data_IF_309360563734
#
_entry.id   IF_309360563734
#
_cell.length_a   1.000
_cell.length_b   1.000
_cell.length_c   1.000
_cell.angle_alpha   90.00
_cell.angle_beta   90.00
_cell.angle_gamma   90.00
#
_symmetry.space_group_name_H-M   'P 1'
#
loop_
_entity.id
_entity.type
_entity.pdbx_description
1 polymer ?
#
# COMPACT_ATOMS: atom_id res chain seq x y z
N UNK A 1 -8.38 -19.67 21.98
CA UNK A 1 -8.05 -18.86 21.18
C UNK A 1 -9.53 -18.76 20.31
N UNK A 2 -9.94 -17.26 19.52
CA UNK A 2 -11.14 -16.65 19.29
C UNK A 2 -10.30 -16.34 18.12
N UNK A 3 -11.37 -16.42 16.82
CA UNK A 3 -11.15 -15.48 15.64
C UNK A 3 -12.77 -14.52 15.67
N UNK A 4 -12.46 -13.46 15.82
CA UNK A 4 -13.83 -12.56 15.52
C UNK A 4 -13.95 -11.11 15.36
N UNK A 5 -14.44 -10.41 14.79
CA UNK A 5 -14.59 -9.00 14.11
C UNK A 5 -14.00 -8.04 14.74
N UNK A 6 -13.37 -6.81 14.44
CA UNK A 6 -12.70 -6.33 15.32
C UNK A 6 -13.70 -4.91 15.30
N UNK A 7 -13.19 -4.35 16.38
CA UNK A 7 -14.28 -3.58 17.36
C UNK A 7 -13.17 -2.20 17.33
N UNK A 8 -13.60 -0.79 17.76
CA UNK A 8 -12.47 0.39 17.88
C UNK A 8 -11.80 -0.08 19.05
N UNK A 9 -11.87 -0.24 19.97
CA UNK A 9 -11.77 -0.95 21.49
C UNK A 9 -10.52 -1.67 20.86
N UNK A 10 -10.64 -2.44 19.71
CA UNK A 10 -9.09 -3.42 19.75
C UNK A 10 -7.79 -2.43 19.14
N UNK A 11 -8.01 -1.42 18.88
CA UNK A 11 -7.21 -0.65 17.96
C UNK A 11 -5.71 -0.34 18.31
N UNK A 12 -5.88 0.10 19.16
CA UNK A 12 -4.72 0.30 21.08
C UNK A 12 -4.22 -1.00 20.76
N UNK A 13 -4.61 -2.37 20.46
CA UNK A 13 -3.81 -3.55 20.82
C UNK A 13 -3.35 -4.01 19.34
N UNK A 14 -4.05 -4.09 18.49
CA UNK A 14 -3.62 -4.20 16.78
C UNK A 14 -2.61 -3.73 16.79
N UNK A 15 -2.39 -1.89 17.55
CA UNK A 15 -0.89 -1.30 16.91
C UNK A 15 0.08 -2.04 17.70
N UNK A 16 -0.22 -2.41 19.19
CA UNK A 16 0.69 -2.84 19.89
C UNK A 16 1.50 -3.91 19.16
N UNK A 17 0.79 -5.18 18.81
CA UNK A 17 0.57 -6.51 18.02
C UNK A 17 1.76 -6.06 16.72
N UNK A 18 1.19 -5.32 15.83
CA UNK A 18 1.77 -5.12 14.63
C UNK A 18 2.88 -4.42 15.02
N UNK A 19 3.70 -3.70 16.27
CA UNK A 19 4.74 -2.84 16.76
C UNK A 19 5.75 -4.07 16.39
N UNK A 20 4.73 -4.89 17.31
CA UNK A 20 6.22 -6.10 17.81
C UNK A 20 7.05 -6.85 16.13
N UNK A 21 5.31 -7.47 15.59
CA UNK A 21 5.95 -7.75 14.86
C UNK A 21 6.31 -7.77 13.44
N UNK A 22 6.28 -6.33 13.02
CA UNK A 22 7.03 -6.09 12.24
C UNK A 22 8.53 -5.17 12.43
N UNK A 23 8.94 -5.04 13.80
CA UNK A 23 9.96 -4.89 14.73
C UNK A 23 10.68 -5.50 15.80
N UNK A 24 10.34 -6.64 15.71
CA UNK A 24 10.92 -7.47 17.08
C UNK A 24 12.17 -6.73 17.57
N UNK A 25 12.65 -6.86 17.25
CA UNK A 25 14.18 -6.31 17.95
C UNK A 25 14.30 -4.92 17.69
N UNK A 26 13.65 -4.13 16.76
CA UNK A 26 13.33 -2.58 16.49
C UNK A 26 13.26 -1.49 17.64
N UNK A 27 13.22 -0.42 17.82
CA UNK A 27 12.49 0.44 18.69
C UNK A 27 11.35 0.39 18.47
N UNK A 28 10.48 1.30 19.85
CA UNK A 28 9.23 1.25 19.77
C UNK A 28 8.56 2.03 18.35
N UNK A 29 7.42 2.07 18.09
CA UNK A 29 6.53 3.00 16.91
C UNK A 29 6.65 4.67 17.36
N UNK A 30 7.66 5.12 16.58
CA UNK A 30 7.28 6.95 17.19
C UNK A 30 5.69 7.13 17.42
N UNK A 31 5.38 8.29 18.00
CA UNK A 31 4.46 8.73 18.49
C UNK A 31 3.12 8.78 16.97
N UNK A 32 4.30 9.61 15.74
CA UNK A 32 3.69 9.90 14.87
C UNK A 32 3.67 8.92 13.95
N UNK A 33 4.28 7.78 13.67
CA UNK A 33 4.19 6.78 13.03
C UNK A 33 2.63 5.72 14.00
N UNK A 34 2.87 5.53 14.69
CA UNK A 34 2.16 4.87 15.83
C UNK A 34 0.27 5.87 15.52
N UNK A 35 0.12 7.36 15.49
CA UNK A 35 -1.10 7.87 15.41
C UNK A 35 -1.63 7.99 13.62
N UNK A 36 -0.76 7.67 12.87
CA UNK A 36 -0.79 7.16 11.69
C UNK A 36 -1.64 6.14 10.75
N UNK A 37 -0.75 5.16 11.87
CA UNK A 37 -0.97 3.66 11.83
C UNK A 37 -2.70 3.32 12.53
N UNK A 38 -2.74 3.82 13.50
CA UNK A 38 -4.24 3.69 14.27
C UNK A 38 -5.05 4.77 14.01
N UNK A 39 -4.81 5.69 13.12
CA UNK A 39 -5.76 6.29 12.37
C UNK A 39 -6.19 5.75 10.84
N UNK A 40 -5.27 5.21 10.45
CA UNK A 40 -5.29 4.25 9.07
C UNK A 40 -6.64 2.69 8.86
N UNK A 41 -6.34 2.49 10.49
CA UNK A 41 -7.25 1.05 11.02
C UNK A 41 -8.34 1.59 11.24
N UNK A 42 -8.64 2.83 12.13
CA UNK A 42 -9.58 3.58 12.38
C UNK A 42 -10.99 4.04 10.98
N UNK A 43 -10.04 4.37 9.80
CA UNK A 43 -10.72 4.22 8.47
C UNK A 43 -11.20 3.17 8.30
N UNK A 44 -10.49 2.40 8.01
CA UNK A 44 -10.90 0.96 7.39
C UNK A 44 -11.85 0.56 7.77
N UNK A 45 -12.06 0.50 9.30
CA UNK A 45 -12.85 -0.18 10.34
C UNK A 45 -14.42 1.01 10.07
N UNK A 46 -14.15 2.30 10.13
CA UNK A 46 -15.33 2.91 9.61
C UNK A 46 -15.51 2.68 7.74
N UNK A 47 -15.05 2.39 6.80
CA UNK A 47 -15.68 2.39 5.36
C UNK A 47 -15.69 1.15 5.25
N UNK A 48 -15.09 0.06 6.11
CA UNK A 48 -15.32 -1.31 5.48
C UNK A 48 -14.81 -2.43 6.71
N UNK A 49 -15.85 -1.92 7.97
CA UNK A 49 -15.92 -3.26 8.89
C UNK A 49 -15.93 -4.17 8.91
N UNK A 50 -16.52 -5.54 8.36
CA UNK A 50 -16.39 -6.68 7.32
C UNK A 50 -15.16 -7.71 7.24
N UNK A 51 -14.31 -6.28 6.94
CA UNK A 51 -12.49 -6.97 6.21
C UNK A 51 -12.11 -6.85 7.40
N UNK A 52 -12.67 -6.45 9.03
CA UNK A 52 -11.39 -6.39 10.11
C UNK A 52 -11.69 -7.76 10.67
N UNK A 53 -10.57 -8.16 11.14
CA UNK A 53 -10.50 -9.33 11.91
C UNK A 53 -9.46 -9.58 13.15
N UNK A 54 -9.57 -9.59 14.42
CA UNK A 54 -8.89 -10.24 15.35
C UNK A 54 -9.03 -11.84 15.88
N UNK A 55 -7.59 -12.17 16.59
CA UNK A 55 -7.28 -13.63 16.85
C UNK A 55 -7.06 -12.45 18.58
N UNK A 56 -7.72 -13.87 19.23
CA UNK A 56 -7.86 -13.16 21.04
C UNK A 56 -7.47 -14.43 21.32
N UNK A 57 -6.86 -14.41 22.94
CA UNK A 57 -6.98 -15.43 23.83
C UNK A 57 -7.15 -14.84 24.97
N UNK A 58 -6.48 -15.75 26.67
CA UNK A 58 -6.55 -15.54 27.69
C UNK A 58 -5.95 -14.11 28.21
N UNK A 59 -4.97 -13.86 26.92
CA UNK A 59 -3.76 -12.57 27.52
C UNK A 59 -4.16 -10.93 26.24
N UNK A 60 -5.56 -11.52 25.70
CA UNK A 60 -5.92 -10.17 24.79
C UNK A 60 -5.94 -10.58 23.33
N UNK A 61 -5.91 -9.65 22.45
CA UNK A 61 -5.83 -9.31 20.96
C UNK A 61 -4.12 -10.12 21.19
N UNK A 62 -4.30 -11.17 19.88
CA UNK A 62 -2.97 -11.63 19.56
C UNK A 62 -2.05 -11.75 18.32
N UNK A 63 -3.47 -11.08 17.29
CA UNK A 63 -3.70 -11.11 15.90
C UNK A 63 -4.36 -10.47 15.47
N UNK A 64 -4.19 -9.15 14.44
CA UNK A 64 -4.80 -8.70 13.27
C UNK A 64 -4.64 -8.93 11.95
N UNK A 65 -6.00 -8.68 11.66
CA UNK A 65 -6.16 -8.89 9.84
C UNK A 65 -6.92 -7.68 9.71
N UNK A 66 -6.81 -6.64 8.60
CA UNK A 66 -7.32 -5.67 8.23
C UNK A 66 -7.64 -6.03 6.13
N UNK A 67 -8.41 -6.29 6.02
CA UNK A 67 -8.91 -6.35 4.44
C UNK A 67 -10.16 -5.49 4.02
N UNK A 68 -9.67 -5.10 2.79
CA UNK A 68 -11.14 -3.90 2.62
C UNK A 68 -11.63 -4.60 0.48
N UNK A 69 -12.62 -4.30 0.26
CA UNK A 69 -13.24 -4.49 -0.75
C UNK A 69 -13.34 -3.25 -1.98
N UNK A 70 -13.06 -3.00 -2.24
CA UNK A 70 -13.12 -1.78 -3.38
C UNK A 70 -13.43 -2.17 -4.86
N UNK A 71 -14.69 -1.66 -5.37
CA UNK A 71 -15.31 -2.59 -6.82
C UNK A 71 -15.29 -3.77 -6.58
N UNK A 72 -14.28 -4.98 -7.44
CA UNK A 72 -14.23 -6.21 -7.32
C UNK A 72 -13.31 -6.93 -7.01
N UNK A 73 -12.41 -5.90 -6.61
CA UNK A 73 -10.57 -6.50 -5.94
C UNK A 73 -10.68 -5.83 -4.52
N UNK A 74 -10.22 -6.90 -4.04
CA UNK A 74 -10.33 -7.44 -2.31
C UNK A 74 -8.33 -7.05 -2.08
N UNK A 75 -8.46 -6.21 -0.93
CA UNK A 75 -7.01 -5.90 -0.81
C UNK A 75 -6.85 -6.41 0.87
N UNK A 76 -5.97 -7.00 1.07
CA UNK A 76 -5.23 -7.16 2.38
C UNK A 76 -4.31 -5.80 2.79
N UNK A 77 -5.15 -5.46 3.85
CA UNK A 77 -4.08 -4.04 4.43
C UNK A 77 -3.29 -4.02 5.35
N UNK A 78 -3.30 -5.17 6.07
CA UNK A 78 -2.52 -5.59 7.45
C UNK A 78 -2.72 -6.79 7.61
N UNK A 79 -2.10 -7.44 7.96
CA UNK A 79 -2.33 -8.73 8.72
C UNK A 79 -0.59 -9.42 9.97
N UNK A 80 -0.79 -9.27 10.61
CA UNK A 80 0.53 -9.87 11.78
C UNK A 80 -0.22 -10.59 12.92
N UNK A 81 0.47 -11.51 13.58
CA UNK A 81 0.08 -12.54 14.44
C UNK A 81 1.33 -12.35 15.20
N UNK A 82 1.66 -11.61 17.13
CA UNK A 82 2.38 -11.23 18.22
C UNK A 82 3.22 -12.42 18.01
N UNK A 83 4.80 -12.23 18.14
CA UNK A 83 5.82 -13.34 17.99
C UNK A 83 5.64 -14.42 18.75
N UNK A 84 4.92 -14.02 20.08
CA UNK A 84 4.92 -15.27 21.33
C UNK A 84 3.98 -16.10 20.67
N UNK A 85 3.30 -15.65 19.94
CA UNK A 85 1.80 -16.49 18.99
C UNK A 85 2.41 -17.51 18.12
N UNK A 86 2.93 -17.07 17.41
CA UNK A 86 3.16 -17.61 15.91
C UNK A 86 3.62 -19.19 16.05
N UNK A 87 3.19 -19.81 14.63
CA UNK A 87 3.66 -21.17 14.48
C UNK A 87 2.45 -21.81 15.19
N UNK A 88 1.69 -21.31 15.66
CA UNK A 88 0.55 -22.51 16.62
C UNK A 88 -1.00 -22.30 16.09
N UNK A 89 -0.95 -21.99 14.48
CA UNK A 89 -2.36 -22.04 13.42
C UNK A 89 -3.36 -21.05 13.86
N UNK A 90 -2.82 -19.32 14.82
CA UNK A 90 -3.73 -18.38 14.63
C UNK A 90 -3.52 -17.51 13.35
N UNK A 91 -2.47 -17.51 12.56
CA UNK A 91 -2.34 -17.10 11.32
C UNK A 91 -3.30 -17.60 10.21
N UNK A 92 -3.28 -18.80 10.60
CA UNK A 92 -3.98 -19.47 9.14
C UNK A 92 -5.56 -19.41 9.67
N UNK A 93 -6.06 -19.23 10.92
CA UNK A 93 -7.46 -19.13 10.95
C UNK A 93 -7.94 -17.76 11.22
N UNK A 94 -6.83 -17.10 11.38
CA UNK A 94 -6.73 -15.25 11.45
C UNK A 94 -7.23 -14.71 9.28
N UNK A 95 -6.26 -15.63 8.67
CA UNK A 95 -5.98 -15.07 7.07
C UNK A 95 -7.28 -15.48 6.51
N UNK A 96 -7.63 -16.87 6.81
CA UNK A 96 -9.20 -17.72 6.30
C UNK A 96 -10.09 -16.86 6.62
N UNK A 97 -10.36 -16.27 7.46
CA UNK A 97 -11.46 -14.95 8.11
C UNK A 97 -10.94 -13.73 6.99
N UNK A 98 -10.20 -13.28 6.99
CA UNK A 98 -9.91 -12.46 5.87
C UNK A 98 -10.49 -12.90 4.30
N UNK A 99 -9.81 -13.90 4.22
CA UNK A 99 -10.25 -14.16 2.72
C UNK A 99 -11.64 -14.82 2.45
N UNK A 100 -12.58 -15.07 3.81
CA UNK A 100 -13.64 -15.37 3.69
C UNK A 100 -14.40 -14.25 2.94
N UNK A 101 -14.13 -13.15 3.71
CA UNK A 101 -14.74 -11.61 3.72
C UNK A 101 -14.32 -10.93 1.94
N UNK A 102 -13.38 -12.10 0.90
CA UNK A 102 -13.23 -11.71 0.07
C UNK A 102 -14.03 -12.06 -1.12
N UNK A 103 -15.12 -12.83 -0.82
CA UNK A 103 -15.94 -13.84 -1.50
C UNK A 103 -16.83 -12.88 -2.08
N UNK A 104 -17.26 -13.05 -3.36
CA UNK A 104 -17.32 -11.86 -4.38
C UNK A 104 -16.59 -11.20 -5.05
N UNK A 105 -15.36 -11.09 -4.50
CA UNK A 105 -14.35 -9.85 -5.42
C UNK A 105 -13.90 -11.18 -6.35
N UNK A 106 -13.09 -10.40 -7.80
CA UNK A 106 -12.74 -11.01 -8.65
C UNK A 106 -11.14 -11.34 -8.49
N UNK A 107 -10.82 -10.76 -8.00
CA UNK A 107 -9.44 -10.35 -7.75
C UNK A 107 -8.57 -9.60 -5.98
N UNK A 108 -7.87 -9.68 -6.03
CA UNK A 108 -6.92 -9.95 -4.75
C UNK A 108 -5.75 -9.23 -4.92
N UNK A 109 -5.15 -8.10 -3.78
CA UNK A 109 -3.30 -7.86 -3.74
C UNK A 109 -3.47 -7.80 -2.74
N UNK A 110 -2.14 -7.63 -2.51
CA UNK A 110 -1.66 -7.33 -0.95
C UNK A 110 0.06 -6.64 -0.87
N UNK A 111 0.17 -6.29 -0.55
CA UNK A 111 1.86 -5.97 -0.34
C UNK A 111 2.24 -6.69 0.88
N UNK A 112 3.51 -7.43 0.71
CA UNK A 112 4.09 -8.33 1.82
C UNK A 112 5.78 -7.95 2.10
N UNK A 113 6.37 -8.03 3.21
CA UNK A 113 7.14 -7.95 3.76
C UNK A 113 7.65 -9.33 3.86
N UNK A 114 9.00 -9.84 3.26
CA UNK A 114 9.74 -11.27 3.31
C UNK A 114 9.71 -12.06 4.53
N UNK A 115 8.52 -11.99 5.00
CA UNK A 115 8.33 -12.97 6.23
C UNK A 115 8.28 -14.57 5.90
N UNK A 116 8.32 -15.79 6.18
CA UNK A 116 8.61 -16.81 5.40
C UNK A 116 7.28 -17.28 5.93
N UNK A 117 6.99 -17.64 7.11
CA UNK A 117 5.30 -18.03 7.10
C UNK A 117 4.38 -17.07 7.11
N UNK A 118 4.42 -15.50 6.33
CA UNK A 118 3.57 -15.33 6.24
C UNK A 118 2.67 -15.13 4.64
N UNK A 119 4.20 -15.42 3.70
CA UNK A 119 4.34 -15.82 2.32
C UNK A 119 3.69 -17.12 1.71
N UNK A 120 4.18 -18.02 2.92
CA UNK A 120 3.66 -19.46 2.72
C UNK A 120 1.92 -19.29 3.02
N UNK A 121 1.74 -18.88 4.36
CA UNK A 121 -0.18 -18.61 3.85
C UNK A 121 -0.41 -17.86 2.70
N UNK A 122 -0.33 -17.20 2.01
CA UNK A 122 -0.49 -16.37 1.06
C UNK A 122 -0.34 -16.95 -0.53
N UNK A 123 0.67 -17.83 -0.34
CA UNK A 123 0.70 -18.52 -1.42
C UNK A 123 -0.19 -19.64 -1.08
N UNK A 124 -0.51 -20.20 -0.21
CA UNK A 124 -1.67 -21.56 -0.23
C UNK A 124 -3.00 -20.58 0.37
N UNK A 125 -3.26 -19.40 -0.05
CA UNK A 125 -4.74 -18.56 -0.35
C UNK A 125 -4.72 -18.12 -1.61
N UNK A 126 -4.00 -19.12 -2.75
CA UNK A 126 -4.00 -18.46 -3.70
C UNK A 126 -3.00 -16.96 -4.65
N UNK A 127 -2.56 -16.88 -3.98
CA UNK A 127 -1.40 -15.64 -4.49
C UNK A 127 -0.20 -15.90 -5.25
N UNK A 128 -0.09 -15.58 -6.47
CA UNK A 128 0.99 -15.43 -6.73
C UNK A 128 1.99 -14.17 -6.28
N UNK A 129 3.41 -14.43 -5.90
CA UNK A 129 4.11 -13.62 -5.33
C UNK A 129 5.03 -13.06 -6.27
N UNK A 130 5.37 -11.89 -6.47
CA UNK A 130 6.60 -10.83 -7.33
C UNK A 130 7.39 -10.21 -6.63
N UNK A 131 8.71 -10.75 -6.31
CA UNK A 131 9.74 -10.00 -6.14
C UNK A 131 9.49 -8.54 -6.08
N UNK A 132 10.02 -7.91 -5.42
CA UNK A 132 9.58 -6.32 -5.39
C UNK A 132 11.22 -5.48 -4.95
N UNK A 133 11.55 -4.29 -6.02
CA UNK A 133 12.56 -3.43 -5.36
C UNK A 133 12.14 -2.16 -5.02
N UNK A 134 12.87 -1.08 -4.19
CA UNK A 134 12.89 -0.39 -3.80
C UNK A 134 13.77 0.81 -4.11
N UNK A 135 13.23 1.47 -4.94
CA UNK A 135 14.37 3.05 -4.79
C UNK A 135 14.19 3.74 -3.90
N UNK A 136 15.44 4.07 -3.41
CA UNK A 136 16.12 4.95 -1.97
C UNK A 136 17.09 6.12 -2.50
N UNK A 137 16.88 6.75 -1.92
CA UNK A 137 18.56 8.30 -1.38
C UNK A 137 17.80 9.28 -1.56
N UNK A 138 18.99 10.32 -2.18
CA UNK A 138 18.46 11.73 -2.16
C UNK A 138 18.48 11.79 -3.62
N UNK A 139 17.55 12.63 -3.82
CA UNK A 139 17.48 13.07 -5.71
C UNK A 139 18.27 13.86 -5.77
N UNK A 140 19.18 13.82 -6.77
CA UNK A 140 20.01 14.87 -7.41
C UNK A 140 19.61 15.95 -8.43
N UNK A 141 19.77 16.82 -8.65
CA UNK A 141 19.48 17.75 -9.50
C UNK A 141 20.26 17.86 -10.82
N UNK A 142 21.02 16.77 -11.38
CA UNK A 142 21.53 16.72 -12.28
C UNK A 142 20.74 16.70 -13.87
N UNK A 143 19.32 15.95 -13.30
CA UNK A 143 17.93 16.22 -14.49
C UNK A 143 17.50 16.96 -14.61
N UNK A 144 16.84 17.65 -16.00
CA UNK A 144 15.91 18.49 -15.58
C UNK A 144 14.95 17.63 -16.60
N UNK A 145 13.43 17.19 -15.67
CA UNK A 145 12.54 16.52 -16.21
C UNK A 145 11.74 17.31 -16.89
N UNK A 146 11.18 16.46 -18.29
CA UNK A 146 9.62 17.18 -18.87
C UNK A 146 8.63 16.57 -17.81
N UNK A 147 8.16 17.76 -17.04
CA UNK A 147 7.10 17.82 -15.78
C UNK A 147 5.71 18.48 -16.28
N UNK A 148 5.43 18.92 -17.37
CA UNK A 148 4.91 19.62 -18.61
C UNK A 148 3.11 18.71 -17.91
N UNK A 149 2.27 19.44 -17.74
CA UNK A 149 0.60 18.82 -17.76
C UNK A 149 0.52 18.09 -16.34
N UNK A 150 2.03 18.61 -15.09
CA UNK A 150 1.46 18.00 -14.32
C UNK A 150 1.19 19.15 -13.53
N UNK A 151 0.20 18.94 -12.47
CA UNK A 151 -0.40 19.81 -11.28
C UNK A 151 -0.83 19.43 -9.94
N UNK A 152 -0.99 20.04 -8.91
CA UNK A 152 -1.52 20.39 -8.09
C UNK A 152 -3.35 19.51 -8.03
N UNK A 153 -3.74 18.63 -7.46
CA UNK A 153 -5.51 18.70 -7.61
C UNK A 153 -5.91 19.48 -6.90
N UNK A 154 -7.56 19.37 -7.33
CA UNK A 154 -8.58 19.66 -6.72
C UNK A 154 -9.77 18.88 -6.47
N UNK A 155 -10.80 19.04 -5.76
CA UNK A 155 -12.01 18.32 -5.71
C UNK A 155 -12.74 17.90 -7.10
N UNK A 156 -12.63 18.72 -8.21
CA UNK A 156 -12.98 18.07 -9.35
C UNK A 156 -11.85 17.21 -9.92
N UNK A 157 -11.09 17.08 -9.28
CA UNK A 157 -10.18 15.97 -10.48
C UNK A 157 -10.55 14.41 -9.55
N UNK A 158 -10.93 14.28 -8.69
CA UNK A 158 -11.26 13.05 -8.49
C UNK A 158 -11.92 12.24 -9.10
N UNK A 159 -12.90 12.34 -9.89
CA UNK A 159 -13.42 11.72 -10.83
C UNK A 159 -12.49 10.93 -11.99
N UNK A 160 -11.25 11.84 -12.27
CA UNK A 160 -10.22 11.31 -13.49
C UNK A 160 -9.42 10.20 -12.56
N UNK A 161 -9.14 10.79 -11.39
CA UNK A 161 -8.16 9.53 -10.48
C UNK A 161 -9.28 8.17 -10.06
N UNK A 162 -10.22 8.50 -9.77
CA UNK A 162 -11.62 7.38 -9.74
C UNK A 162 -11.36 6.12 -11.41
N UNK A 163 -11.07 7.05 -12.36
CA UNK A 163 -11.30 6.23 -13.73
C UNK A 163 -9.90 5.64 -14.01
N UNK A 164 -8.59 6.33 -13.86
CA UNK A 164 -7.31 6.20 -14.19
C UNK A 164 -7.19 4.72 -12.78
N UNK A 165 -7.83 4.86 -11.85
CA UNK A 165 -7.45 3.60 -10.98
C UNK A 165 -8.48 2.03 -11.38
N UNK A 166 -9.94 2.50 -11.93
CA UNK A 166 -10.42 1.55 -12.32
C UNK A 166 -9.64 1.10 -14.01
N UNK A 167 -9.48 1.74 -14.80
CA UNK A 167 -8.17 1.52 -15.52
C UNK A 167 -7.24 0.34 -15.30
N UNK A 168 -5.85 0.92 -14.38
CA UNK A 168 -4.93 0.53 -14.02
C UNK A 168 -5.06 -1.23 -12.92
N UNK A 169 -6.60 -0.61 -12.23
CA UNK A 169 -6.25 -1.92 -11.25
C UNK A 169 -7.70 -2.37 -11.12
N UNK A 170 -8.43 -2.31 -12.25
CA UNK A 170 -9.81 -2.61 -12.29
C UNK A 170 -10.87 -2.16 -10.34
N UNK A 171 -10.49 -1.34 -9.47
CA UNK A 171 -11.23 -0.57 -8.88
C UNK A 171 -10.45 1.07 -8.46
N UNK A 172 -11.57 1.37 -8.14
CA UNK A 172 -11.51 2.74 -7.47
C UNK A 172 -10.41 2.51 -5.79
N UNK A 173 -10.15 4.43 -5.35
CA UNK A 173 -9.48 4.06 -4.15
C UNK A 173 -10.69 5.56 -3.69
N UNK A 174 -11.83 5.57 -4.16
CA UNK A 174 -12.82 6.95 -3.61
C UNK A 174 -12.93 6.57 -2.06
N UNK A 175 -13.03 5.91 -1.37
CA UNK A 175 -13.82 5.90 0.04
C UNK A 175 -11.93 6.47 0.96
N UNK A 176 -11.21 5.79 0.17
CA UNK A 176 -9.81 6.07 1.10
C UNK A 176 -9.07 7.44 0.59
N UNK A 177 -9.35 8.03 -0.45
CA UNK A 177 -8.86 10.04 -0.97
C UNK A 177 -8.74 10.63 -0.01
N UNK A 178 -10.03 10.87 1.18
CA UNK A 178 -9.74 11.83 1.96
C UNK A 178 -8.34 11.39 3.47
N UNK A 179 -8.36 10.32 3.53
CA UNK A 179 -7.25 9.61 4.32
C UNK A 179 -5.98 9.75 3.79
N UNK A 180 -5.67 9.77 2.31
CA UNK A 180 -4.56 9.56 1.34
C UNK A 180 -4.12 11.09 1.74
N UNK A 181 -5.03 11.90 1.02
CA UNK A 181 -4.97 13.56 1.50
C UNK A 181 -4.30 13.94 2.84
N UNK A 182 -4.83 13.51 3.38
CA UNK A 182 -4.29 13.49 4.95
C UNK A 182 -2.17 13.41 4.63
N UNK A 183 -2.11 12.44 4.50
CA UNK A 183 -0.80 12.35 4.13
C UNK A 183 0.16 13.28 3.21
N UNK A 184 -0.39 13.64 2.44
CA UNK A 184 0.41 14.49 1.52
C UNK A 184 -0.08 15.22 0.25
N UNK A 185 0.51 15.39 -1.01
CA UNK A 185 -0.45 16.37 -1.88
C UNK A 185 -1.00 15.18 -3.09
N UNK A 186 -1.88 15.13 -4.07
CA UNK A 186 -1.80 15.02 -4.90
C UNK A 186 -1.82 15.45 -6.21
N UNK A 187 -0.85 14.84 -7.17
CA UNK A 187 -0.31 15.30 -8.53
C UNK A 187 -1.75 14.86 -9.15
N UNK A 188 -1.92 15.63 -10.61
CA UNK A 188 -2.70 14.87 -11.64
C UNK A 188 -2.28 15.28 -12.97
N UNK A 189 -1.97 14.60 -13.87
CA UNK A 189 -1.20 14.97 -15.27
C UNK A 189 -2.66 14.44 -16.10
N UNK A 190 -3.32 15.17 -16.71
CA UNK A 190 -4.06 15.31 -17.73
C UNK A 190 -4.09 15.49 -18.94
N UNK A 191 -3.37 15.15 -20.05
CA UNK A 191 -3.17 15.13 -21.34
C UNK A 191 -3.67 15.23 -22.72
N UNK A 192 -3.69 15.24 -23.66
CA UNK A 192 -4.34 14.55 -24.74
C UNK A 192 -4.49 13.17 -25.41
N UNK A 193 -3.01 12.73 -24.83
CA UNK A 193 -2.50 11.20 -25.01
C UNK A 193 -2.67 10.39 -23.56
N UNK A 194 -3.21 11.13 -22.45
CA UNK A 194 -3.16 10.17 -21.24
C UNK A 194 -3.37 11.34 -19.75
N UNK A 195 -3.87 10.38 -18.74
CA UNK A 195 -4.37 11.19 -17.63
C UNK A 195 -3.24 9.98 -16.94
N UNK A 196 -3.53 10.57 -15.16
CA UNK A 196 -3.02 9.95 -14.22
C UNK A 196 -2.44 10.81 -12.93
N UNK A 197 -2.43 9.93 -12.27
CA UNK A 197 -2.06 10.44 -10.80
C UNK A 197 -0.90 10.06 -9.43
N UNK A 198 -0.72 10.70 -9.02
CA UNK A 198 0.49 10.20 -8.21
C UNK A 198 0.27 11.15 -6.85
N UNK A 199 0.08 10.13 -5.75
CA UNK A 199 -0.01 10.79 -4.27
C UNK A 199 1.46 10.89 -3.37
N UNK A 200 1.76 11.90 -3.20
CA UNK A 200 2.96 11.87 -1.95
C UNK A 200 2.82 11.72 -0.28
N UNK A 201 3.30 11.31 0.35
CA UNK A 201 2.87 10.66 1.80
C UNK A 201 4.80 11.18 2.01
N UNK A 202 5.57 12.17 2.83
CA UNK A 202 5.99 13.24 2.90
C UNK A 202 7.55 12.49 1.59
N UNK A 203 8.55 11.87 2.16
CA UNK A 203 9.77 11.71 0.98
C UNK A 203 9.45 9.53 0.15
N UNK A 204 7.78 9.48 0.56
CA UNK A 204 7.23 8.44 -0.29
C UNK A 204 6.58 8.53 -1.09
N UNK A 205 6.39 7.85 -2.36
CA UNK A 205 5.79 8.40 -4.25
C UNK A 205 4.79 7.02 -3.68
N UNK A 206 3.67 7.14 -3.77
CA UNK A 206 2.33 6.14 -4.24
C UNK A 206 1.12 6.34 -3.09
N UNK A 207 -0.03 5.68 -3.91
CA UNK A 207 -0.27 5.36 -5.13
C UNK A 207 -0.18 5.79 -6.34
N UNK A 208 0.75 5.59 -7.20
CA UNK A 208 0.62 6.40 -8.70
C UNK A 208 0.13 5.32 -9.67
N UNK A 209 -0.86 5.79 -10.66
CA UNK A 209 -1.42 5.44 -11.49
C UNK A 209 -1.56 6.43 -12.94
N UNK A 210 -0.98 6.00 -14.31
CA UNK A 210 -1.55 6.32 -15.08
C UNK A 210 -1.83 5.40 -16.57
N UNK A 211 -2.27 6.08 -17.31
CA UNK A 211 -2.77 5.96 -18.74
C UNK A 211 -2.17 4.81 -19.69
N UNK A 212 -0.38 5.69 -19.45
CA UNK A 212 0.56 5.46 -20.33
C UNK A 212 2.39 5.46 -19.65
N UNK A 213 3.15 5.21 -20.13
CA UNK A 213 4.23 4.92 -19.26
C UNK A 213 4.79 6.16 -19.34
N UNK A 214 4.55 7.12 -20.50
CA UNK A 214 5.26 8.49 -20.45
C UNK A 214 4.18 9.87 -19.40
N UNK A 215 3.11 9.68 -19.25
CA UNK A 215 1.96 10.08 -18.00
C UNK A 215 2.82 9.89 -16.43
N UNK A 216 3.02 8.53 -16.62
CA UNK A 216 3.21 7.90 -15.34
C UNK A 216 4.78 8.71 -14.50
N UNK A 217 5.85 8.71 -15.34
CA UNK A 217 7.25 9.07 -15.30
C UNK A 217 7.33 10.65 -15.08
N UNK A 218 6.06 11.69 -15.98
CA UNK A 218 5.91 12.92 -15.62
C UNK A 218 5.73 13.07 -14.20
N UNK A 219 4.66 12.04 -13.75
CA UNK A 219 4.14 12.15 -11.81
C UNK A 219 5.23 12.04 -11.41
N UNK A 220 5.98 10.56 -11.45
CA UNK A 220 7.45 10.26 -10.93
C UNK A 220 8.20 11.31 -10.31
N UNK A 221 8.80 12.48 -11.69
CA UNK A 221 9.44 13.25 -11.29
C UNK A 221 8.80 14.45 -11.20
N UNK A 222 7.56 14.62 -11.02
CA UNK A 222 6.97 15.61 -10.60
C UNK A 222 6.80 15.57 -9.20
N UNK A 223 6.55 14.65 -8.37
CA UNK A 223 6.51 14.19 -7.21
C UNK A 223 7.98 13.60 -6.16
N UNK A 224 9.26 13.66 -7.45
CA UNK A 224 10.54 13.66 -6.63
C UNK A 224 10.72 14.95 -6.87
N UNK A 225 10.69 15.62 -7.35
CA UNK A 225 10.84 17.61 -7.39
C UNK A 225 9.99 18.04 -5.94
N UNK A 226 8.86 17.64 -5.89
CA UNK A 226 8.41 18.26 -4.40
C UNK A 226 9.08 17.69 -3.02
N UNK A 227 9.98 16.80 -3.37
CA UNK A 227 10.52 16.60 -2.26
C UNK A 227 11.66 17.36 -2.00
N UNK A 228 11.58 17.44 -0.39
CA UNK A 228 12.79 18.54 0.01
C UNK A 228 14.08 18.30 -0.08
N UNK A 229 14.95 19.07 -0.19
CA UNK A 229 16.48 18.96 -0.45
C UNK A 229 17.39 18.46 0.82
N UNK A 230 17.60 16.69 0.44
CA UNK A 230 18.10 16.37 1.54
C UNK A 230 17.27 15.17 2.21
N UNK A 231 15.95 14.94 2.11
CA UNK A 231 15.11 13.89 1.86
C UNK A 231 15.21 12.55 1.48
N UNK A 232 15.58 11.71 2.02
CA UNK A 232 15.76 10.05 1.98
C UNK A 232 14.10 10.08 1.40
N UNK A 233 14.23 9.97 -0.22
CA UNK A 233 13.07 9.35 -0.74
C UNK A 233 13.20 7.67 -0.68
N UNK A 234 11.85 7.12 -0.46
CA UNK A 234 11.33 5.71 -1.02
C UNK A 234 10.40 5.66 -1.83
N UNK A 235 10.52 4.58 -3.30
CA UNK A 235 9.76 4.16 -4.07
C UNK A 235 9.61 2.94 -4.04
N UNK A 236 8.32 2.28 -3.40
CA UNK A 236 8.73 0.69 -2.67
C UNK A 236 7.71 0.30 -3.51
N UNK A 237 7.95 -1.70 -3.58
CA UNK A 237 6.57 -2.36 -4.13
C UNK A 237 7.17 -2.27 -5.80
N UNK A 238 7.99 -2.46 -6.39
CA UNK A 238 8.52 -2.26 -7.67
C UNK A 238 8.15 -3.57 -8.00
N UNK A 239 7.89 -3.99 -9.04
CA UNK A 239 8.10 -5.68 -10.17
C UNK A 239 8.76 -5.03 -11.23
N UNK A 240 8.55 -6.17 -12.01
CA UNK A 240 9.92 -5.88 -13.26
C UNK A 240 8.52 -5.25 -14.21
N UNK A 241 7.47 -4.90 -14.21
CA UNK A 241 6.38 -4.28 -14.64
C UNK A 241 6.64 -2.69 -14.31
N UNK A 242 7.07 -2.15 -13.58
CA UNK A 242 7.99 -1.26 -13.15
C UNK A 242 9.26 -0.53 -13.86
N UNK A 243 9.68 -0.96 -14.58
CA UNK A 243 11.14 -0.46 -15.16
C UNK A 243 11.20 0.56 -15.00
N UNK A 244 9.93 1.45 -16.15
CA UNK A 244 9.42 3.03 -16.17
C UNK A 244 10.26 3.85 -15.23
N UNK A 245 9.81 3.02 -13.74
CA UNK A 245 10.10 3.41 -12.29
C UNK A 245 11.35 3.78 -12.49
N UNK A 246 11.83 2.69 -12.62
CA UNK A 246 13.36 2.46 -12.27
C UNK A 246 14.36 3.16 -12.69
N UNK A 247 13.91 3.52 -13.96
CA UNK A 247 14.30 4.71 -15.09
C UNK A 247 14.75 6.03 -14.58
N UNK A 248 13.49 6.37 -14.07
CA UNK A 248 13.19 7.93 -13.45
C UNK A 248 14.14 7.71 -11.49
N UNK A 249 13.97 7.11 -10.94
CA UNK A 249 14.18 6.61 -9.74
C UNK A 249 16.16 7.04 -9.96
N UNK A 250 16.74 5.93 -11.00
CA UNK A 250 18.22 6.31 -11.28
C UNK A 250 18.52 7.46 -12.13
N UNK A 251 17.91 7.77 -12.67
CA UNK A 251 18.23 8.70 -13.68
C UNK A 251 18.02 10.54 -12.28
N UNK A 252 17.38 9.88 -11.44
CA UNK A 252 17.54 10.74 -10.59
C UNK A 252 18.14 10.66 -8.85
N UNK A 253 19.17 9.84 -9.64
CA UNK A 253 20.47 9.77 -7.92
C UNK A 253 20.09 8.61 -7.48
N UNK A 254 18.70 7.74 -6.97
CA UNK A 254 18.44 6.89 -6.05
C UNK A 254 19.20 5.59 -6.64
N UNK A 255 18.76 4.90 -5.50
CA UNK A 255 19.62 3.45 -5.68
C UNK A 255 18.39 2.23 -5.81
N UNK A 256 18.81 1.09 -6.18
CA UNK A 256 18.06 -0.01 -5.82
C UNK A 256 18.21 -1.10 -4.56
N UNK A 257 16.96 -0.94 -4.40
CA UNK A 257 17.26 -2.07 -3.08
C UNK A 257 16.64 -3.13 -2.86
N UNK A 258 16.83 -4.51 -2.62
CA UNK A 258 15.47 -4.96 -2.71
C UNK A 258 14.11 -5.09 -1.19
N UNK A 259 13.14 -5.04 -1.75
CA UNK A 259 12.25 -4.97 -1.17
C UNK A 259 11.69 -6.32 -0.28
N UNK A 260 10.07 -6.06 -0.47
CA UNK A 260 8.99 -7.46 -0.60
C UNK A 260 8.41 -8.26 -1.71
N UNK A 261 7.43 -8.48 -1.70
CA UNK A 261 6.41 -8.67 -2.21
C UNK A 261 5.60 -7.97 -2.60
N UNK A 262 5.25 -8.15 -3.80
CA UNK A 262 3.34 -8.21 -3.94
C UNK A 262 3.08 -9.21 -4.59
N UNK A 263 2.04 -9.39 -4.10
CA UNK A 263 0.70 -10.77 -4.46
C UNK A 263 -0.15 -10.34 -5.11
N UNK A 264 -0.67 -11.20 -5.79
CA UNK A 264 -1.76 -10.97 -6.72
C UNK A 264 -2.87 -12.03 -6.77
N UNK A 265 -4.07 -12.10 -7.27
CA UNK A 265 -4.69 -13.10 -6.83
C UNK A 265 -5.73 -12.67 -8.15
N UNK A 266 -6.25 -13.71 -9.33
CA UNK A 266 -6.86 -13.74 -10.19
C UNK A 266 -6.41 -12.33 -11.22
N UNK A 267 -5.15 -11.78 -10.97
CA UNK A 267 -4.88 -10.44 -12.15
C UNK A 267 -3.05 -10.57 -12.14
N UNK A 268 -2.76 -9.57 -13.21
CA UNK A 268 -1.82 -9.31 -13.28
C UNK A 268 -1.36 -8.44 -13.00
N UNK A 269 0.21 -8.13 -12.17
CA UNK A 269 0.38 -6.67 -11.90
C UNK A 269 0.24 -5.91 -12.74
N UNK A 270 -0.63 -4.39 -12.05
CA UNK A 270 -1.37 -3.21 -12.53
C UNK A 270 -0.24 -2.59 -13.23
N UNK A 271 -0.22 -1.83 -14.68
CA UNK A 271 0.89 -1.15 -14.90
C UNK A 271 0.11 -0.11 -15.93
N UNK A 272 0.76 1.00 -16.14
CA UNK A 272 1.78 1.95 -15.09
C UNK A 272 1.12 2.03 -13.89
N UNK A 273 1.86 1.78 -12.58
CA UNK A 273 1.47 1.82 -11.21
C UNK A 273 2.21 1.78 -10.22
N UNK A 274 2.17 2.30 -9.14
CA UNK A 274 2.86 1.76 -8.04
C UNK A 274 1.48 1.75 -6.60
N UNK A 275 2.07 0.49 -6.24
CA UNK A 275 0.51 0.85 -4.55
C UNK A 275 0.80 1.36 -3.85
N UNK A 276 0.02 1.58 -3.61
CA UNK A 276 -0.31 1.96 -1.80
C UNK A 276 -0.47 0.97 -1.05
N UNK A 277 0.64 0.73 -0.19
CA UNK A 277 0.67 -0.16 0.90
C UNK A 277 -0.54 -0.96 1.40
N UNK A 278 -1.40 0.03 2.36
CA UNK A 278 -2.55 -0.22 2.97
C UNK A 278 -3.60 -0.54 2.01
N UNK A 279 -4.00 0.52 0.60
CA UNK A 279 -5.12 0.53 0.09
C UNK A 279 -4.98 -0.45 -1.57
N UNK A 280 -3.80 -0.73 -1.67
CA UNK A 280 -3.30 -1.77 -2.61
C UNK A 280 -2.75 -1.04 -4.20
#
# INVERSE_FOLDING_TARGET
MRIRPMRADDIDAAERVTARAFAPDGPPRSALAKQRWTGRLAHILAVDRDGCWVAENDSGVIGVAASLRRDKLWVLSTFAIDPDHQGRGAGKALLDAAVGYSQGCLRGMLCAMPHPGALRLYRNAGFNLHPTMCLTGVVTGDVVPDVRGVRLAGESDLDLVDSVDRRARDATHRPDHAIMASYGPLLICDIMNGSGYAYLDRATIGPLAATSRAVAQRLMWAALAQIPPGEEVKVRYLTSEQEWALDVGLAAGLRIEQDGFLAFRHMRPPMPYIPSVPFG
#
